data_IF_140613124194
#
_entry.id   IF_140613124194
#
_cell.length_a   1.000
_cell.length_b   1.000
_cell.length_c   1.000
_cell.angle_alpha   90.00
_cell.angle_beta   90.00
_cell.angle_gamma   90.00
#
_symmetry.space_group_name_H-M   'P 1'
#
loop_
_entity.id
_entity.type
_entity.pdbx_description
1 polymer ?
#
# COMPACT_ATOMS: atom_id res chain seq x y z
N UNK A 1 -47.01 -20.34 -13.82
CA UNK A 1 -45.89 -20.86 -12.73
C UNK A 1 -45.59 -18.99 -11.69
N UNK A 2 -46.22 -18.65 -11.23
CA UNK A 2 -46.31 -17.40 -10.98
C UNK A 2 -45.19 -17.41 -9.78
N UNK A 3 -44.24 -16.81 -9.91
CA UNK A 3 -42.80 -15.82 -9.62
C UNK A 3 -43.19 -14.74 -8.54
N UNK A 4 -43.39 -15.24 -7.64
CA UNK A 4 -43.71 -14.47 -6.35
C UNK A 4 -42.48 -13.03 -5.86
N UNK A 5 -43.30 -12.17 -6.02
CA UNK A 5 -42.02 -10.89 -5.61
C UNK A 5 -41.09 -11.08 -4.61
N UNK A 6 -41.11 -11.90 -3.77
CA UNK A 6 -40.22 -12.14 -2.64
C UNK A 6 -38.96 -13.09 -3.23
N UNK A 7 -39.16 -13.88 -4.14
CA UNK A 7 -38.19 -14.35 -5.29
C UNK A 7 -37.14 -13.58 -5.71
N UNK A 8 -37.58 -12.04 -6.39
CA UNK A 8 -36.83 -11.51 -7.00
C UNK A 8 -35.99 -9.91 -6.18
N UNK A 9 -37.21 -10.04 -4.48
CA UNK A 9 -35.94 -9.40 -3.96
C UNK A 9 -34.92 -10.11 -3.20
N UNK A 10 -35.16 -11.37 -2.74
CA UNK A 10 -34.12 -12.38 -2.80
C UNK A 10 -32.75 -12.30 -3.59
N UNK A 11 -33.14 -12.19 -4.89
CA UNK A 11 -32.45 -12.49 -5.96
C UNK A 11 -31.43 -11.59 -6.14
N UNK A 12 -32.50 -9.66 -6.18
CA UNK A 12 -31.65 -8.84 -6.24
C UNK A 12 -30.66 -8.38 -4.78
N UNK A 13 -31.26 -8.96 -3.39
CA UNK A 13 -30.28 -9.35 -2.83
C UNK A 13 -29.00 -9.66 -2.82
N UNK A 14 -29.17 -10.95 -3.45
CA UNK A 14 -27.91 -11.86 -3.68
C UNK A 14 -27.21 -11.00 -4.54
N UNK A 15 -27.50 -10.58 -5.94
CA UNK A 15 -27.37 -9.59 -6.64
C UNK A 15 -26.20 -8.68 -5.97
N UNK A 16 -26.57 -7.74 -4.96
CA UNK A 16 -25.48 -6.62 -4.01
C UNK A 16 -24.91 -7.65 -3.84
N UNK A 17 -25.49 -8.69 -2.90
CA UNK A 17 -23.96 -9.32 -2.21
C UNK A 17 -22.88 -9.55 -3.14
N UNK A 18 -22.96 -9.84 -4.34
CA UNK A 18 -22.19 -10.38 -5.35
C UNK A 18 -21.79 -9.59 -6.17
N UNK A 19 -22.24 -8.36 -6.15
CA UNK A 19 -22.13 -6.77 -6.41
C UNK A 19 -20.59 -6.25 -4.87
N UNK A 20 -20.11 -6.94 -4.40
CA UNK A 20 -19.28 -6.82 -3.38
C UNK A 20 -18.44 -6.93 -4.69
N UNK A 21 -17.70 -4.87 -5.09
CA UNK A 21 -16.35 -5.43 -5.87
C UNK A 21 -15.42 -5.46 -5.14
N UNK A 22 -15.02 -6.31 -6.09
CA UNK A 22 -13.59 -7.39 -6.26
C UNK A 22 -12.28 -5.91 -6.62
N UNK A 23 -12.23 -5.63 -5.74
CA UNK A 23 -11.47 -4.25 -5.48
C UNK A 23 -11.83 -2.96 -6.03
N UNK A 24 -12.04 -2.21 -4.95
CA UNK A 24 -12.35 -0.90 -5.36
C UNK A 24 -10.91 -0.20 -5.15
N UNK A 25 -10.41 0.35 -6.10
CA UNK A 25 -8.92 1.15 -6.47
C UNK A 25 -9.66 2.20 -6.34
N UNK A 26 -9.10 3.00 -6.03
CA UNK A 26 -9.08 4.47 -5.87
C UNK A 26 -8.92 5.00 -6.90
N UNK A 27 -9.09 5.60 -8.33
CA UNK A 27 -9.27 6.07 -10.01
C UNK A 27 -8.74 7.36 -9.35
N UNK A 28 -8.00 8.48 -9.84
CA UNK A 28 -8.16 9.74 -10.53
C UNK A 28 -7.94 9.82 -11.68
N UNK A 29 -9.12 10.60 -12.78
CA UNK A 29 -9.31 10.89 -14.12
C UNK A 29 -8.13 12.59 -14.09
N UNK A 30 -6.97 11.98 -14.76
CA UNK A 30 -6.14 13.51 -15.11
C UNK A 30 -6.06 12.78 -16.72
N UNK A 31 -6.46 14.34 -17.27
CA UNK A 31 -6.12 14.63 -19.06
C UNK A 31 -6.71 13.44 -19.44
N UNK A 32 -7.78 12.49 -19.07
CA UNK A 32 -8.12 11.25 -20.01
C UNK A 32 -7.88 9.88 -19.61
N UNK A 33 -6.50 10.30 -18.32
CA UNK A 33 -5.93 8.92 -18.12
C UNK A 33 -6.60 8.81 -16.60
N UNK A 34 -6.96 6.83 -16.29
CA UNK A 34 -7.03 6.53 -14.95
C UNK A 34 -5.71 6.22 -14.88
N UNK A 35 -5.49 7.24 -13.20
CA UNK A 35 -4.67 6.36 -12.60
C UNK A 35 -4.82 6.22 -11.19
N UNK A 36 -4.37 4.67 -10.77
CA UNK A 36 -4.51 4.56 -9.22
C UNK A 36 -3.93 5.19 -8.24
N UNK A 37 -4.36 6.56 -7.74
CA UNK A 37 -4.44 6.87 -6.77
C UNK A 37 -4.14 6.50 -5.28
N UNK A 38 -4.91 5.20 -5.17
CA UNK A 38 -4.82 4.66 -3.99
C UNK A 38 -3.27 3.70 -3.86
N UNK A 39 -2.36 3.26 -4.77
CA UNK A 39 -1.24 3.35 -4.94
C UNK A 39 -0.42 3.88 -5.11
N UNK A 40 -0.43 5.57 -5.51
CA UNK A 40 0.06 7.05 -5.35
C UNK A 40 -0.06 7.18 -3.46
N UNK A 41 -1.23 7.06 -2.78
CA UNK A 41 -1.01 7.55 -1.84
C UNK A 41 -0.19 7.06 -0.92
N UNK A 42 -0.39 5.54 -1.02
CA UNK A 42 0.21 4.60 0.02
C UNK A 42 1.55 4.51 -0.52
N UNK A 43 2.19 4.62 -1.50
CA UNK A 43 3.80 4.43 -2.01
C UNK A 43 4.10 5.57 -0.95
N UNK A 44 3.68 6.97 -1.31
CA UNK A 44 3.74 8.19 -0.80
C UNK A 44 4.05 8.39 0.48
N UNK A 45 3.28 7.67 1.27
CA UNK A 45 3.17 7.42 2.52
C UNK A 45 4.13 6.30 3.52
N UNK A 46 4.46 5.27 2.23
CA UNK A 46 6.08 4.34 2.80
C UNK A 46 7.13 4.74 2.35
N UNK A 47 7.59 5.80 1.68
CA UNK A 47 8.68 6.84 1.09
C UNK A 47 8.49 7.52 2.15
N UNK A 48 7.89 8.52 2.76
CA UNK A 48 7.80 9.53 3.89
C UNK A 48 8.26 8.41 5.28
N UNK A 49 7.78 7.47 5.11
CA UNK A 49 8.18 6.66 6.92
C UNK A 49 9.55 6.57 6.39
N UNK A 50 9.60 5.87 5.56
CA UNK A 50 10.98 5.00 5.32
C UNK A 50 12.43 6.33 5.16
N UNK A 51 12.27 7.62 4.76
CA UNK A 51 12.93 8.38 4.27
C UNK A 51 12.74 9.41 5.75
N UNK A 52 11.98 9.35 6.49
CA UNK A 52 12.12 9.43 8.08
C UNK A 52 13.07 8.72 8.90
N UNK A 53 12.76 7.69 9.03
CA UNK A 53 14.02 6.46 9.66
C UNK A 53 15.39 6.46 9.13
N UNK A 54 15.58 6.73 8.02
CA UNK A 54 16.73 6.93 7.31
C UNK A 54 17.50 8.37 7.91
N UNK A 55 16.48 9.49 7.99
CA UNK A 55 16.86 10.69 8.74
C UNK A 55 17.38 10.74 9.89
N UNK A 56 16.16 9.77 11.16
CA UNK A 56 16.46 9.92 12.08
C UNK A 56 18.06 8.46 12.52
N UNK A 57 18.46 7.43 11.66
CA UNK A 57 19.10 7.50 11.60
C UNK A 57 20.65 7.37 11.48
N UNK A 58 20.43 8.27 10.30
CA UNK A 58 21.80 8.84 10.40
C UNK A 58 22.32 10.37 11.18
N UNK A 59 21.06 11.21 11.82
CA UNK A 59 20.83 12.19 12.63
C UNK A 59 22.16 11.62 14.10
N UNK A 60 21.66 10.82 14.49
CA UNK A 60 22.80 10.14 15.83
C UNK A 60 23.19 9.03 15.76
N UNK A 61 24.23 8.85 15.13
CA UNK A 61 25.19 7.55 15.53
C UNK A 61 25.55 7.08 16.48
N UNK A 62 25.30 7.05 17.03
CA UNK A 62 25.32 6.01 19.19
C UNK A 62 26.22 5.11 18.82
N UNK A 63 27.59 5.18 19.24
CA UNK A 63 28.28 3.69 19.22
C UNK A 63 28.26 2.75 20.19
N UNK A 64 26.76 2.99 21.11
CA UNK A 64 26.73 2.55 22.02
C UNK A 64 24.83 2.08 22.20
N UNK A 65 24.43 1.23 22.17
CA UNK A 65 23.39 0.45 21.38
C UNK A 65 22.51 0.66 22.65
N UNK A 66 21.47 1.13 22.18
CA UNK A 66 19.99 1.34 22.84
C UNK A 66 19.20 0.07 21.79
N UNK A 67 18.32 -0.81 22.39
CA UNK A 67 18.00 -1.99 21.70
C UNK A 67 16.84 -1.57 20.50
N UNK A 68 16.82 -0.33 19.84
CA UNK A 68 15.86 -0.30 19.10
C UNK A 68 16.74 -0.12 17.70
N UNK A 69 18.55 0.22 18.05
CA UNK A 69 19.14 0.55 16.59
C UNK A 69 19.87 -1.17 16.45
N UNK A 70 20.03 -1.74 17.44
CA UNK A 70 20.48 -3.07 17.06
C UNK A 70 19.72 -3.92 16.27
N UNK A 71 18.28 -3.75 15.88
CA UNK A 71 17.66 -3.98 14.54
C UNK A 71 17.58 -3.44 13.40
N UNK A 72 17.67 -2.30 13.14
CA UNK A 72 18.67 -1.40 11.98
C UNK A 72 19.56 -1.92 11.37
N UNK A 73 20.38 -1.70 12.28
CA UNK A 73 22.05 -2.87 12.32
C UNK A 73 21.99 -3.95 11.85
N UNK A 74 21.39 -4.86 12.28
CA UNK A 74 21.37 -6.38 11.68
C UNK A 74 20.56 -6.19 10.67
N UNK A 75 19.28 -5.74 10.19
CA UNK A 75 18.64 -5.60 8.75
C UNK A 75 20.22 -4.98 7.63
N UNK A 76 20.54 -3.89 8.29
CA UNK A 76 21.41 -3.52 6.98
C UNK A 76 22.54 -4.31 6.81
N UNK A 77 23.14 -5.30 8.01
CA UNK A 77 24.13 -6.14 7.80
C UNK A 77 23.73 -7.32 7.08
N UNK A 78 22.52 -7.66 7.06
CA UNK A 78 21.59 -8.69 6.19
C UNK A 78 21.87 -8.57 4.71
N UNK A 79 21.32 -6.89 4.89
CA UNK A 79 21.58 -6.53 3.61
C UNK A 79 22.93 -6.49 2.76
N UNK A 80 23.85 -6.49 3.68
CA UNK A 80 24.58 -6.28 3.34
C UNK A 80 25.57 -7.71 2.76
N UNK A 81 24.95 -8.82 3.93
CA UNK A 81 25.74 -9.88 3.51
C UNK A 81 24.80 -10.56 2.07
N UNK A 82 23.47 -10.23 2.04
CA UNK A 82 22.91 -10.63 0.80
C UNK A 82 23.30 -10.39 -0.39
N UNK A 83 23.73 -9.32 -0.65
CA UNK A 83 24.50 -8.31 -1.23
C UNK A 83 25.68 -9.29 -1.80
N UNK A 84 26.51 -9.38 -1.27
CA UNK A 84 27.92 -9.98 -0.88
C UNK A 84 27.67 -11.71 -1.55
N UNK A 85 26.41 -11.91 -1.14
CA UNK A 85 26.42 -13.63 -1.48
C UNK A 85 25.92 -13.89 -2.69
N UNK A 86 24.99 -12.70 -3.35
CA UNK A 86 24.23 -12.50 -4.83
C UNK A 86 25.31 -12.39 -5.57
N UNK A 87 26.19 -11.07 -5.20
CA UNK A 87 26.76 -9.97 -6.18
C UNK A 87 28.30 -10.80 -6.14
N UNK A 88 29.01 -11.13 -4.99
CA UNK A 88 30.22 -11.47 -4.98
C UNK A 88 31.25 -10.15 -4.55
N UNK A 89 32.44 -9.95 -5.48
CA UNK A 89 33.45 -8.94 -4.86
C UNK A 89 33.01 -7.51 -5.24
N UNK A 90 32.12 -7.25 -6.17
CA UNK A 90 32.04 -5.97 -6.23
C UNK A 90 30.59 -5.34 -5.57
N UNK A 91 30.08 -6.77 -4.44
CA UNK A 91 28.84 -5.80 -3.97
C UNK A 91 28.76 -4.44 -3.17
N UNK A 92 29.98 -3.85 -2.90
CA UNK A 92 29.83 -3.06 -2.34
C UNK A 92 28.98 -1.19 -2.83
N UNK A 93 29.34 -1.68 -4.46
CA UNK A 93 28.41 -0.47 -5.58
C UNK A 93 26.81 -0.90 -5.04
N UNK A 94 26.68 -1.80 -4.92
CA UNK A 94 25.30 -2.45 -5.02
C UNK A 94 24.34 -2.60 -3.70
N UNK A 95 24.83 -2.54 -3.00
CA UNK A 95 24.56 -2.54 -1.42
C UNK A 95 23.36 -1.43 -1.02
N UNK A 96 23.67 0.06 -1.58
CA UNK A 96 22.50 0.98 -1.56
C UNK A 96 21.51 0.92 -2.10
N UNK A 97 21.34 -0.08 -3.55
CA UNK A 97 20.16 -0.15 -4.24
C UNK A 97 19.19 -1.14 -3.73
N UNK A 98 20.07 -2.09 -3.28
CA UNK A 98 19.76 -3.56 -2.28
C UNK A 98 18.91 -2.89 -1.69
N UNK A 99 19.24 -2.29 -0.85
CA UNK A 99 19.05 -1.92 0.34
C UNK A 99 17.43 -0.94 0.17
N UNK A 100 17.28 0.26 -0.62
CA UNK A 100 16.21 0.60 -0.73
C UNK A 100 15.29 0.15 -1.47
N UNK A 101 15.25 -1.27 -2.15
CA UNK A 101 14.11 -2.27 -2.41
C UNK A 101 13.85 -2.84 -1.81
N UNK A 102 14.99 -3.40 -1.19
CA UNK A 102 14.51 -4.44 0.14
C UNK A 102 13.44 -3.44 1.61
N UNK A 103 14.34 -2.60 1.55
CA UNK A 103 13.26 -1.75 2.58
C UNK A 103 12.07 -1.51 2.05
N UNK A 104 12.23 -0.63 1.16
CA UNK A 104 10.98 -0.32 1.00
C UNK A 104 9.65 -1.58 -0.11
N UNK A 105 10.22 -2.54 -0.41
CA UNK A 105 9.32 -3.94 -0.58
C UNK A 105 8.58 -4.66 1.09
N UNK A 106 9.45 -4.54 1.62
CA UNK A 106 9.34 -5.03 3.31
C UNK A 106 8.53 -4.27 3.69
N UNK A 107 8.66 -2.94 3.97
CA UNK A 107 7.73 -2.03 4.89
C UNK A 107 6.71 -1.81 4.05
N UNK A 108 6.37 -1.85 2.82
CA UNK A 108 5.46 -1.81 1.76
C UNK A 108 4.36 -3.36 2.17
N UNK A 109 4.94 -4.38 2.21
CA UNK A 109 4.08 -5.76 2.54
C UNK A 109 3.82 -5.42 3.92
N UNK A 110 4.52 -5.26 4.95
CA UNK A 110 3.72 -5.07 6.04
C UNK A 110 2.96 -4.38 6.19
N UNK A 111 2.84 -2.93 5.60
CA UNK A 111 2.23 -1.79 5.70
C UNK A 111 0.82 -2.18 4.88
N UNK A 112 0.80 -3.09 4.35
CA UNK A 112 -0.85 -3.83 3.51
C UNK A 112 -1.58 -4.39 4.36
N UNK A 113 -0.46 -5.46 5.21
CA UNK A 113 -0.99 -6.70 6.27
C UNK A 113 -1.48 -5.87 7.55
N UNK A 114 -0.65 -4.75 7.86
CA UNK A 114 -0.71 -4.32 9.20
C UNK A 114 -1.80 -3.23 9.37
N UNK A 115 -2.19 -2.24 8.16
CA UNK A 115 -3.08 -1.06 8.30
C UNK A 115 -4.14 -1.96 7.39
N UNK A 116 -5.27 -1.52 7.75
CA UNK A 116 -6.62 -1.80 7.53
C UNK A 116 -7.11 -1.02 6.42
N UNK A 117 -6.27 -0.91 5.15
CA UNK A 117 -6.76 -0.24 4.27
C UNK A 117 -8.55 -0.33 4.04
N UNK A 118 -9.01 -1.36 4.23
CA UNK A 118 -10.74 -1.80 4.27
C UNK A 118 -11.16 -0.67 4.94
N UNK A 119 -10.80 -0.31 6.16
CA UNK A 119 -11.49 0.88 6.72
C UNK A 119 -11.73 2.15 5.99
N UNK A 120 -10.97 2.64 5.21
CA UNK A 120 -11.14 3.74 4.00
C UNK A 120 -12.09 3.21 2.83
N UNK A 121 -12.97 2.84 3.61
CA UNK A 121 -14.00 3.13 1.77
C UNK A 121 -14.60 4.55 2.37
N UNK A 122 -14.12 5.40 1.48
CA UNK A 122 -14.87 6.56 1.27
C UNK A 122 -16.44 6.30 1.43
N UNK A 123 -17.23 7.27 1.59
CA UNK A 123 -18.75 7.43 1.42
C UNK A 123 -18.79 8.09 0.15
N UNK A 124 -19.66 6.74 -0.48
CA UNK A 124 -20.45 7.33 -1.61
C UNK A 124 -20.73 8.62 -2.09
N UNK A 125 -19.69 8.86 -2.74
CA UNK A 125 -19.83 10.04 -3.69
C UNK A 125 -20.37 9.39 -4.78
N UNK A 126 -21.73 10.82 -5.07
CA UNK A 126 -22.41 10.94 -6.00
C UNK A 126 -23.75 10.31 -6.49
N UNK A 127 -24.74 10.28 -5.81
CA UNK A 127 -25.97 10.29 -6.04
C UNK A 127 -26.93 11.47 -6.75
N UNK A 128 -26.34 12.55 -6.05
CA UNK A 128 -26.19 14.13 -6.28
C UNK A 128 -25.94 14.78 -7.99
N UNK A 129 -26.39 13.98 -9.02
CA UNK A 129 -26.41 14.51 -9.94
C UNK A 129 -27.29 14.20 -11.36
N UNK A 130 -28.44 13.63 -10.90
CA UNK A 130 -29.32 12.88 -11.92
C UNK A 130 -31.28 13.15 -11.39
N UNK A 131 -31.19 14.04 -10.54
CA UNK A 131 -32.51 14.42 -9.90
C UNK A 131 -32.95 16.02 -10.40
N UNK A 132 -32.41 16.29 -11.44
CA UNK A 132 -32.29 18.10 -11.94
C UNK A 132 -32.27 18.41 -13.08
N UNK A 133 -33.19 17.04 -13.97
CA UNK A 133 -32.83 17.33 -15.06
C UNK A 133 -33.75 16.51 -15.61
N UNK A 134 -35.17 16.65 -16.15
CA UNK A 134 -35.85 15.59 -17.38
C UNK A 134 -37.28 14.96 -16.70
N UNK A 135 -38.02 15.26 -16.57
CA UNK A 135 -39.52 14.93 -16.90
C UNK A 135 -40.23 14.35 -15.66
#
# INVERSE_FOLDING_TARGET
MNITPCSIKTLKGLYDISGVEVGQHFYWQIGGFQIHAQVLITSWFIITILLGSVIIAVRNPQTISIDGQNFFKYVLEFIRDLSKTQIGEEYGLWVPFIRTMFLFIFVSNWSGALLPWKIIELPHGEGKLIAGSNT
#
